data_IF_487993477537
#
_entry.id   IF_487993477537
#
_cell.length_a   1.000
_cell.length_b   1.000
_cell.length_c   1.000
_cell.angle_alpha   90.00
_cell.angle_beta   90.00
_cell.angle_gamma   90.00
#
_symmetry.space_group_name_H-M   'P 1'
#
loop_
_entity.id
_entity.type
_entity.pdbx_description
1 polymer ?
#
# COMPACT_ATOMS: atom_id res chain seq x y z
N UNK A 1 -5.12 -36.63 5.04
CA UNK A 1 -4.78 -35.72 4.25
C UNK A 1 -4.43 -35.37 4.74
N UNK A 2 -4.27 -35.75 4.80
CA UNK A 2 -3.96 -34.81 4.53
C UNK A 2 -3.52 -34.24 4.32
N UNK A 3 -4.38 -34.67 4.42
CA UNK A 3 -3.58 -33.47 3.89
C UNK A 3 -3.57 -33.01 3.51
N UNK A 4 -3.54 -33.46 3.89
CA UNK A 4 -3.10 -32.66 3.57
C UNK A 4 -2.90 -32.28 3.60
N UNK A 5 -3.50 -32.36 3.60
CA UNK A 5 -2.83 -31.22 3.42
C UNK A 5 -2.66 -30.82 3.44
N UNK A 6 -3.17 -30.72 3.59
CA UNK A 6 -2.46 -30.18 2.74
C UNK A 6 -2.18 -29.59 3.10
N UNK A 7 -2.54 -29.87 3.21
CA UNK A 7 -2.21 -28.81 3.12
C UNK A 7 -1.92 -28.29 3.19
N UNK A 8 -1.65 -28.32 3.93
CA UNK A 8 -1.13 -27.48 3.06
C UNK A 8 -1.30 -26.89 2.90
N UNK A 9 -1.23 -27.01 3.42
CA UNK A 9 -0.80 -26.03 3.53
C UNK A 9 -0.17 -25.62 3.17
N UNK A 10 0.02 -25.33 3.71
CA UNK A 10 0.10 -24.51 3.52
C UNK A 10 0.49 -23.75 3.43
N UNK A 11 0.37 -23.78 3.46
CA UNK A 11 0.68 -22.77 3.35
C UNK A 11 1.00 -22.48 3.36
N UNK A 12 0.30 -22.57 3.73
CA UNK A 12 0.54 -21.14 3.47
C UNK A 12 1.58 -20.64 3.40
N UNK A 13 1.48 -20.60 2.93
CA UNK A 13 2.70 -20.02 3.02
C UNK A 13 3.00 -18.58 2.94
N UNK A 14 2.93 -18.74 3.41
CA UNK A 14 2.77 -17.17 3.87
C UNK A 14 4.10 -16.95 2.94
N UNK A 15 3.99 -16.05 1.62
CA UNK A 15 5.11 -15.97 1.03
C UNK A 15 5.37 -14.57 1.36
N UNK A 16 7.00 -14.50 1.61
CA UNK A 16 7.70 -13.20 2.09
C UNK A 16 7.60 -12.39 1.03
N UNK A 17 7.06 -11.20 0.97
CA UNK A 17 7.23 -10.26 -0.23
C UNK A 17 9.15 -10.00 -0.53
N UNK A 18 9.41 -9.77 -2.05
CA UNK A 18 10.55 -9.24 -2.32
C UNK A 18 10.96 -8.65 -2.00
N UNK A 19 12.46 -8.17 -2.36
CA UNK A 19 12.69 -6.76 -2.13
C UNK A 19 12.23 -5.93 -3.04
N UNK A 20 11.63 -5.95 -3.86
CA UNK A 20 10.70 -5.25 -4.77
C UNK A 20 9.86 -4.64 -4.32
N UNK A 21 8.99 -5.86 -3.83
CA UNK A 21 7.38 -5.13 -3.69
C UNK A 21 7.72 -4.53 -2.34
N UNK A 22 8.94 -5.01 -1.43
CA UNK A 22 9.32 -4.21 -0.12
C UNK A 22 9.18 -2.50 -0.08
N UNK A 23 9.89 -2.40 -1.52
CA UNK A 23 10.71 -0.96 -2.17
C UNK A 23 9.01 -0.49 -2.29
N UNK A 24 8.75 -1.23 -3.09
CA UNK A 24 7.18 -0.50 -3.69
C UNK A 24 6.16 -0.05 -2.55
N UNK A 25 6.00 -0.74 -1.98
CA UNK A 25 5.71 -0.77 -0.73
C UNK A 25 5.68 0.76 0.04
N UNK A 26 7.18 0.83 0.78
CA UNK A 26 7.96 1.86 0.73
C UNK A 26 7.48 2.98 0.49
N UNK A 27 7.96 3.60 -1.21
CA UNK A 27 7.60 4.01 -1.85
C UNK A 27 5.98 4.79 -1.70
N UNK A 28 5.43 3.77 -1.82
CA UNK A 28 3.94 3.78 -1.53
C UNK A 28 3.03 4.83 -0.12
N UNK A 29 3.85 3.93 0.78
CA UNK A 29 3.97 4.85 2.21
C UNK A 29 4.32 6.22 2.58
N UNK A 30 5.13 6.69 1.57
CA UNK A 30 6.02 7.92 1.81
C UNK A 30 4.92 9.16 1.00
N UNK A 31 4.28 10.11 2.18
CA UNK A 31 3.39 10.86 1.08
C UNK A 31 4.25 11.95 0.42
N UNK A 32 5.34 12.22 0.72
CA UNK A 32 6.17 13.06 -0.83
C UNK A 32 6.02 12.21 -2.08
N UNK A 33 5.53 11.05 -2.13
CA UNK A 33 5.62 10.27 -3.28
C UNK A 33 3.71 10.64 -4.02
N UNK A 34 3.31 11.11 -3.46
CA UNK A 34 1.91 11.46 -3.67
C UNK A 34 1.29 12.89 -4.10
N UNK A 35 0.47 13.24 -4.88
CA UNK A 35 0.24 14.51 -5.18
C UNK A 35 -1.84 14.34 -5.17
N UNK A 36 -2.23 15.27 -5.35
CA UNK A 36 -3.59 15.59 -6.34
C UNK A 36 -3.56 16.88 -6.92
N UNK A 37 -4.04 15.94 -8.02
CA UNK A 37 -4.27 17.13 -9.28
C UNK A 37 -5.69 17.69 -9.38
N UNK A 38 -6.15 18.93 -9.62
CA UNK A 38 -7.39 19.10 -9.91
C UNK A 38 -7.74 18.86 -11.34
N UNK A 39 -8.83 18.34 -11.37
CA UNK A 39 -9.37 17.84 -13.28
C UNK A 39 -10.22 18.99 -13.38
N UNK A 40 -10.26 19.17 -15.06
CA UNK A 40 -10.66 19.90 -15.80
C UNK A 40 -12.45 20.05 -15.51
N UNK A 41 -13.45 19.21 -14.84
CA UNK A 41 -14.21 18.83 -14.33
C UNK A 41 -14.92 19.31 -13.02
N UNK A 42 -13.43 19.90 -12.27
CA UNK A 42 -13.54 19.89 -10.70
C UNK A 42 -13.03 19.19 -9.77
N UNK A 43 -13.11 17.60 -10.33
CA UNK A 43 -12.76 16.86 -9.02
C UNK A 43 -11.27 17.06 -9.09
N UNK A 44 -11.11 16.20 -8.07
CA UNK A 44 -9.73 16.05 -7.65
C UNK A 44 -8.99 14.21 -7.89
N UNK A 45 -7.95 14.35 -8.56
CA UNK A 45 -7.49 13.29 -8.44
C UNK A 45 -6.06 12.72 -7.72
N UNK A 46 -6.08 11.54 -6.72
CA UNK A 46 -5.14 11.27 -6.29
C UNK A 46 -4.01 10.85 -7.09
N UNK A 47 -2.71 10.93 -6.89
CA UNK A 47 -1.44 10.26 -7.75
C UNK A 47 -0.33 10.33 -7.39
N UNK A 48 0.25 8.94 -7.53
CA UNK A 48 0.93 8.45 -7.11
C UNK A 48 2.29 8.35 -7.84
N UNK A 49 3.52 8.82 -7.65
CA UNK A 49 4.84 8.66 -8.59
C UNK A 49 4.98 7.14 -8.69
N UNK A 50 5.78 6.64 -10.15
CA UNK A 50 5.91 5.05 -9.92
C UNK A 50 7.27 5.24 -9.40
N UNK A 51 7.36 4.02 -8.43
CA UNK A 51 9.09 3.76 -7.79
C UNK A 51 10.46 3.82 -8.64
N UNK A 52 9.66 3.23 -10.13
CA UNK A 52 10.68 3.45 -11.28
C UNK A 52 10.98 4.43 -12.02
N UNK A 53 10.34 5.25 -11.68
CA UNK A 53 10.34 6.10 -12.83
C UNK A 53 9.64 7.88 -11.96
N UNK A 54 9.91 8.37 -10.95
CA UNK A 54 9.39 8.92 -10.55
C UNK A 54 8.82 10.95 -10.64
N UNK A 55 9.25 10.35 -12.37
CA UNK A 55 8.58 11.46 -13.07
C UNK A 55 7.22 10.99 -13.60
N UNK A 56 6.76 9.96 -13.63
CA UNK A 56 5.66 9.76 -14.14
C UNK A 56 4.84 9.09 -12.47
N UNK A 57 3.56 9.66 -13.31
CA UNK A 57 2.35 9.43 -12.33
C UNK A 57 1.28 8.89 -12.55
N UNK A 58 0.63 8.26 -11.43
CA UNK A 58 -0.29 6.95 -12.09
C UNK A 58 -1.59 7.59 -11.04
N UNK A 59 -2.64 7.77 -11.60
CA UNK A 59 -3.80 7.79 -10.65
C UNK A 59 -4.25 6.89 -10.19
N UNK A 60 -4.98 7.35 -8.84
CA UNK A 60 -5.50 5.93 -7.62
C UNK A 60 -7.05 6.44 -7.59
N UNK A 61 -7.56 7.31 -6.99
CA UNK A 61 -8.93 8.02 -6.55
C UNK A 61 -9.10 9.17 -7.38
N UNK A 62 -10.45 9.37 -7.13
CA UNK A 62 -10.77 10.48 -7.46
C UNK A 62 -12.13 10.89 -6.21
N UNK A 63 -11.88 12.10 -6.19
CA UNK A 63 -12.88 12.73 -4.92
C UNK A 63 -13.83 14.36 -5.45
N UNK A 64 -15.03 14.23 -5.07
CA UNK A 64 -15.74 15.78 -5.08
C UNK A 64 -14.56 17.03 -4.45
N UNK A 65 -13.65 16.40 -3.40
CA UNK A 65 -13.52 17.56 -2.56
C UNK A 65 -12.05 17.09 -2.36
N UNK A 66 -11.20 18.38 -2.07
CA UNK A 66 -9.72 18.42 -1.75
C UNK A 66 -9.37 17.47 -0.25
N UNK A 67 -10.60 17.42 0.38
CA UNK A 67 -10.38 17.12 1.87
C UNK A 67 -10.68 15.28 1.33
N UNK A 68 -11.24 15.34 0.82
CA UNK A 68 -11.58 13.61 0.44
C UNK A 68 -10.33 12.89 -0.08
N UNK A 69 -9.81 13.90 -1.41
CA UNK A 69 -8.82 13.38 -2.02
C UNK A 69 -7.80 12.99 -0.72
N UNK A 70 -7.29 14.23 -0.09
CA UNK A 70 -6.37 14.16 0.92
C UNK A 70 -6.68 12.67 2.22
N UNK A 71 -7.62 12.31 2.72
CA UNK A 71 -7.94 11.11 3.00
C UNK A 71 -8.21 9.95 2.33
N UNK A 72 -8.05 10.32 0.80
CA UNK A 72 -7.94 8.91 0.22
C UNK A 72 -6.47 8.54 0.18
N UNK A 73 -5.46 9.44 0.35
CA UNK A 73 -3.89 8.88 0.08
C UNK A 73 -3.71 8.67 1.89
N UNK A 74 -3.77 9.70 2.68
CA UNK A 74 -3.50 9.19 3.97
C UNK A 74 -4.03 7.66 4.50
N UNK A 75 -5.45 7.54 3.78
CA UNK A 75 -5.75 5.58 3.89
C UNK A 75 -5.14 4.98 3.23
N UNK A 76 -4.49 5.37 2.09
CA UNK A 76 -3.34 4.20 1.35
C UNK A 76 -2.26 4.09 1.87
N UNK A 77 -1.81 5.37 2.22
CA UNK A 77 -0.50 5.31 2.87
C UNK A 77 0.17 4.46 4.62
N UNK A 78 -1.46 4.59 4.91
CA UNK A 78 -2.00 3.91 6.04
C UNK A 78 -2.20 2.34 5.76
N UNK A 79 -2.28 1.60 4.42
CA UNK A 79 -2.28 0.35 4.09
C UNK A 79 -1.25 -0.07 3.93
N UNK A 80 -0.24 0.62 3.26
CA UNK A 80 1.30 0.24 2.48
C UNK A 80 1.81 0.18 4.11
N UNK A 81 1.93 1.20 4.76
CA UNK A 81 2.30 1.07 6.30
C UNK A 81 2.50 -0.25 6.75
N UNK A 82 0.89 -0.54 6.88
CA UNK A 82 0.47 -1.99 7.97
C UNK A 82 1.14 -3.27 6.75
N UNK A 83 1.21 -3.11 5.57
CA UNK A 83 1.51 -4.00 5.47
C UNK A 83 3.14 -4.38 5.06
N UNK A 84 3.77 -3.23 5.44
CA UNK A 84 5.29 -3.26 5.63
C UNK A 84 5.73 -3.70 6.88
N UNK A 85 4.62 -3.40 8.45
CA UNK A 85 4.54 -3.53 9.75
C UNK A 85 4.68 -5.01 9.31
N UNK A 86 3.51 -5.87 8.80
CA UNK A 86 3.40 -7.41 8.30
C UNK A 86 4.34 -7.79 7.64
N UNK A 87 5.40 -7.74 7.48
CA UNK A 87 6.64 -7.94 6.69
C UNK A 87 7.32 -8.65 7.75
N UNK A 88 7.12 -7.59 9.21
CA UNK A 88 8.44 -7.80 10.02
C UNK A 88 8.35 -9.11 10.99
N UNK A 89 7.47 -9.77 10.78
CA UNK A 89 6.51 -10.53 11.30
C UNK A 89 6.44 -10.59 12.42
N UNK A 90 5.75 -11.74 13.28
CA UNK A 90 5.14 -11.85 14.52
C UNK A 90 6.04 -10.88 15.50
N UNK A 91 5.47 -10.14 16.81
CA UNK A 91 6.01 -9.36 17.14
C UNK A 91 5.35 -9.83 18.58
N UNK A 92 5.74 -9.92 19.98
CA UNK A 92 5.10 -9.63 20.97
C UNK A 92 4.45 -8.82 21.78
N UNK A 93 3.30 -8.72 22.02
CA UNK A 93 2.79 -7.63 22.53
C UNK A 93 2.43 -7.17 24.01
N UNK A 94 2.52 -8.34 24.69
CA UNK A 94 2.01 -8.55 25.83
C UNK A 94 2.08 -10.10 26.63
N UNK A 95 3.10 -9.97 27.77
CA UNK A 95 3.69 -10.84 28.23
C UNK A 95 2.92 -11.21 29.60
N UNK A 96 2.43 -12.04 30.16
CA UNK A 96 2.06 -12.51 31.44
C UNK A 96 2.70 -13.31 32.36
#
# INVERSE_FOLDING_TARGET
MTYLYYNSTSTTHTMKPNKQEIAEWTHMSDKSKWRITQLPNGYYQTEVSNPKDEESWHSVTRRGTMEGAESAIDGSIDYFAKKLEATKGPKVVKTF
#
